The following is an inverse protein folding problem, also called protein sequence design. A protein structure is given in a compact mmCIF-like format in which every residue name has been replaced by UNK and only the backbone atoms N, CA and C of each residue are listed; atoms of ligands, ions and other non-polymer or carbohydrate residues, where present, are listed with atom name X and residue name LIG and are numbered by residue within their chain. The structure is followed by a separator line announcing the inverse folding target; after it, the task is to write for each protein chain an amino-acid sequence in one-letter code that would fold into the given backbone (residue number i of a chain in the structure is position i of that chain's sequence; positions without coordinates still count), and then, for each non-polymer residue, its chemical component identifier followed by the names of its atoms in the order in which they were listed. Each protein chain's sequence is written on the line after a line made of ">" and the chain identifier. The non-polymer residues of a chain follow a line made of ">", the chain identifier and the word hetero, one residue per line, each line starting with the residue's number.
data_IF_548976208818
#
_entry.id   IF_548976208818
#
_cell.length_a   1.000
_cell.length_b   1.000
_cell.length_c   1.000
_cell.angle_alpha   90.00
_cell.angle_beta   90.00
_cell.angle_gamma   90.00
#
_symmetry.space_group_name_H-M   'P 1'
#
loop_
_entity.id
_entity.type
_entity.pdbx_description
1 polymer ?
#
# COMPACT_ATOMS: atom_id res chain seq x y z
N UNK A 1 -8.99 -20.63 -20.81
CA UNK A 1 -7.23 -19.60 -21.42
C UNK A 1 -6.63 -19.77 -20.23
N UNK A 2 -4.97 -20.05 -20.46
CA UNK A 2 -4.53 -20.08 -18.91
C UNK A 2 -4.42 -19.00 -18.32
N UNK A 3 -4.54 -18.81 -17.30
CA UNK A 3 -4.42 -17.28 -16.20
C UNK A 3 -2.89 -17.14 -16.62
N UNK A 4 -2.60 -16.00 -17.23
CA UNK A 4 -1.30 -15.85 -17.78
C UNK A 4 -0.56 -15.35 -16.77
N UNK A 5 0.68 -16.21 -15.76
CA UNK A 5 1.68 -16.17 -15.02
C UNK A 5 2.12 -14.30 -14.82
N UNK A 6 2.35 -14.34 -13.55
CA UNK A 6 2.80 -12.83 -13.03
C UNK A 6 3.82 -13.17 -11.96
N UNK A 7 4.70 -12.06 -12.15
CA UNK A 7 6.39 -12.59 -11.56
C UNK A 7 5.79 -11.07 -11.00
N UNK A 8 5.91 -11.13 -9.61
CA UNK A 8 6.19 -10.07 -8.86
C UNK A 8 7.53 -9.92 -7.84
N UNK A 9 8.60 -9.16 -8.06
CA UNK A 9 9.51 -8.80 -7.05
C UNK A 9 9.44 -8.05 -5.71
N UNK A 10 9.96 -8.33 -4.47
CA UNK A 10 9.83 -7.84 -3.61
C UNK A 10 11.32 -7.06 -3.47
N UNK A 11 11.05 -5.61 -3.35
CA UNK A 11 12.28 -4.95 -2.63
C UNK A 11 12.36 -4.16 -1.74
N UNK A 12 13.23 -4.43 -1.19
CA UNK A 12 13.40 -3.54 0.59
C UNK A 12 14.09 -2.33 0.09
N UNK A 13 13.70 -1.11 0.84
CA UNK A 13 13.43 -0.44 0.58
C UNK A 13 14.93 0.42 1.79
N UNK A 14 16.24 -0.19 0.93
CA UNK A 14 17.41 -0.16 1.69
C UNK A 14 18.69 0.62 1.19
N UNK A 15 17.90 0.38 -0.39
CA UNK A 15 19.49 0.60 -1.43
C UNK A 15 19.14 2.17 -1.26
N UNK A 16 20.24 2.57 -1.88
CA UNK A 16 20.39 4.27 -2.50
C UNK A 16 19.20 4.16 -3.72
N UNK A 17 18.81 5.81 -3.63
CA UNK A 17 17.66 6.07 -4.34
C UNK A 17 17.85 5.49 -5.97
N UNK A 18 19.16 5.95 -6.23
CA UNK A 18 19.63 5.78 -7.59
C UNK A 18 19.54 4.25 -7.96
N UNK A 19 19.85 3.07 -7.08
CA UNK A 19 19.88 1.96 -7.30
C UNK A 19 18.26 0.93 -7.50
N UNK A 20 17.85 1.86 -6.57
CA UNK A 20 16.05 1.48 -6.30
C UNK A 20 15.60 1.61 -7.77
N UNK A 21 15.79 2.24 -8.54
CA UNK A 21 15.17 3.06 -9.65
C UNK A 21 15.95 2.22 -11.18
N UNK A 22 17.21 1.90 -10.93
CA UNK A 22 18.45 1.29 -11.99
C UNK A 22 17.79 -0.12 -12.30
N UNK A 23 16.94 -0.88 -10.70
CA UNK A 23 16.38 -2.35 -10.42
C UNK A 23 15.38 -2.34 -11.06
N UNK A 24 14.39 -1.00 -10.73
CA UNK A 24 12.90 -0.68 -11.33
C UNK A 24 12.70 -0.51 -12.96
N UNK A 25 13.89 -0.39 -13.05
CA UNK A 25 14.44 0.12 -14.61
C UNK A 25 14.58 -1.39 -15.41
N UNK A 26 15.38 -2.46 -15.04
CA UNK A 26 15.87 -3.21 -15.47
C UNK A 26 14.40 -4.62 -15.31
N UNK A 27 13.80 -4.62 -14.42
CA UNK A 27 12.68 -4.97 -13.62
C UNK A 27 11.45 -5.18 -15.11
N UNK A 28 11.50 -3.74 -15.14
CA UNK A 28 10.16 -3.27 -16.57
C UNK A 28 10.83 -3.85 -18.06
N UNK A 29 12.57 -3.93 -18.21
CA UNK A 29 12.82 -3.79 -18.92
C UNK A 29 13.03 -6.20 -19.95
N UNK A 30 13.33 -6.52 -18.37
CA UNK A 30 13.14 -7.54 -18.23
C UNK A 30 12.07 -8.67 -18.37
N UNK A 31 10.34 -7.74 -18.18
CA UNK A 31 9.29 -8.37 -18.47
C UNK A 31 8.70 -8.38 -17.13
N UNK A 32 8.77 -7.99 -16.21
CA UNK A 32 8.43 -8.35 -14.53
C UNK A 32 6.94 -7.70 -14.62
N UNK A 33 6.25 -8.05 -13.98
CA UNK A 33 5.08 -7.21 -13.52
C UNK A 33 4.67 -6.28 -12.33
N UNK A 34 5.64 -6.83 -11.79
CA UNK A 34 5.36 -5.56 -10.25
C UNK A 34 6.28 -5.99 -9.43
N UNK A 35 6.76 -4.24 -9.12
CA UNK A 35 7.82 -4.54 -7.79
C UNK A 35 7.00 -3.76 -6.67
N UNK A 36 7.20 -4.61 -5.54
CA UNK A 36 6.48 -4.66 -4.17
C UNK A 36 7.58 -3.99 -3.26
N UNK A 37 7.32 -2.56 -2.68
CA UNK A 37 8.46 -1.71 -2.07
C UNK A 37 8.41 -1.88 -0.81
N UNK A 38 8.48 -2.44 0.35
CA UNK A 38 8.21 -2.96 1.27
C UNK A 38 8.82 -2.09 2.50
N UNK A 39 8.54 -1.25 3.47
CA UNK A 39 8.75 -0.67 4.31
C UNK A 39 9.19 -1.11 5.57
N UNK A 40 10.66 -0.98 6.00
CA UNK A 40 11.56 -1.88 6.62
C UNK A 40 12.09 -0.93 7.52
N UNK A 41 11.27 -0.32 8.21
CA UNK A 41 11.78 0.84 9.38
C UNK A 41 12.81 0.05 10.52
N UNK A 42 12.37 -0.96 11.23
CA UNK A 42 13.37 -1.34 12.43
C UNK A 42 14.31 -2.63 12.08
N UNK A 43 14.52 -2.70 10.42
CA UNK A 43 15.81 -3.29 10.02
C UNK A 43 16.62 -2.80 9.70
N UNK A 44 16.67 -1.43 9.39
CA UNK A 44 17.99 -1.06 8.92
C UNK A 44 18.68 -0.68 9.87
N UNK A 45 18.77 -0.34 11.41
CA UNK A 45 19.49 -0.40 12.24
C UNK A 45 20.50 -1.91 12.36
N UNK A 46 19.36 -3.33 12.69
CA UNK A 46 20.04 -4.18 12.33
C UNK A 46 21.31 -4.55 11.57
N UNK A 47 21.00 -4.19 9.96
CA UNK A 47 21.65 -4.78 9.14
C UNK A 47 22.54 -3.14 8.65
N UNK A 48 22.88 -2.42 9.36
CA UNK A 48 23.40 -0.91 9.57
C UNK A 48 23.37 -0.46 7.78
N UNK A 49 21.71 -0.63 7.17
CA UNK A 49 21.83 -0.13 6.31
C UNK A 49 20.48 0.83 6.67
N UNK A 50 20.51 2.12 5.67
CA UNK A 50 19.33 2.95 6.54
C UNK A 50 18.10 2.37 5.35
N UNK A 51 16.74 2.42 5.99
CA UNK A 51 15.38 2.50 5.35
C UNK A 51 14.85 3.64 4.65
N UNK A 52 14.47 3.75 3.39
CA UNK A 52 13.54 5.04 3.04
C UNK A 52 12.03 4.60 3.09
N UNK A 53 11.70 5.93 2.80
CA UNK A 53 9.81 5.58 2.92
C UNK A 53 9.40 4.92 1.47
N UNK A 54 8.65 3.64 1.28
CA UNK A 54 8.13 2.98 0.19
C UNK A 54 7.02 4.20 -0.50
N UNK A 55 6.34 5.05 0.50
CA UNK A 55 5.69 5.82 0.07
C UNK A 55 6.30 7.05 -0.76
N UNK A 56 7.39 7.48 -0.55
CA UNK A 56 8.23 8.77 -1.08
C UNK A 56 9.19 8.02 -2.22
N UNK A 57 9.59 6.97 -2.40
CA UNK A 57 10.17 6.15 -3.54
C UNK A 57 9.01 5.69 -4.53
N UNK A 58 8.01 5.60 -4.12
CA UNK A 58 6.62 4.59 -5.08
C UNK A 58 6.68 5.84 -6.37
N UNK A 59 6.44 7.05 -6.13
CA UNK A 59 6.18 7.54 -7.59
C UNK A 59 7.12 7.34 -8.56
N UNK A 60 8.23 7.89 -7.58
CA UNK A 60 9.37 8.34 -8.86
C UNK A 60 9.72 6.87 -9.54
N UNK A 61 9.91 5.72 -8.76
CA UNK A 61 9.52 4.15 -9.41
C UNK A 61 8.49 4.29 -10.54
N UNK A 62 7.54 5.00 -10.10
CA UNK A 62 6.42 4.32 -11.38
C UNK A 62 6.62 5.37 -12.50
N UNK A 63 7.00 6.40 -12.49
CA UNK A 63 7.38 7.66 -13.26
C UNK A 63 8.51 7.11 -14.29
N UNK A 64 9.99 6.46 -13.67
CA UNK A 64 10.78 5.69 -14.79
C UNK A 64 10.38 4.54 -15.55
N UNK A 65 9.23 3.98 -14.88
CA UNK A 65 9.05 2.57 -15.67
C UNK A 65 7.54 2.75 -16.65
N UNK A 66 7.80 1.96 -17.53
CA UNK A 66 6.33 2.09 -18.57
C UNK A 66 5.33 0.62 -18.14
N UNK A 67 5.67 -0.44 -17.62
CA UNK A 67 4.94 -1.30 -18.07
C UNK A 67 4.23 -1.83 -16.34
N UNK A 68 5.98 -2.16 -15.71
CA UNK A 68 5.76 -2.55 -14.00
C UNK A 68 5.17 -2.01 -13.24
N UNK A 69 3.94 -2.48 -12.45
CA UNK A 69 2.86 -1.87 -11.64
C UNK A 69 3.85 -2.14 -10.69
N UNK A 70 3.55 -1.07 -9.38
CA UNK A 70 4.26 -0.76 -8.31
C UNK A 70 3.16 -1.11 -7.00
N UNK A 71 3.88 -1.83 -5.88
CA UNK A 71 2.91 -2.30 -4.74
C UNK A 71 3.60 -1.78 -3.79
N UNK A 72 3.23 -0.88 -2.73
CA UNK A 72 3.25 -1.12 -1.54
C UNK A 72 3.30 -2.04 -0.69
N UNK A 73 4.38 -3.15 -0.53
CA UNK A 73 4.72 -4.74 0.14
C UNK A 73 4.94 -4.48 1.02
N UNK A 74 4.78 -4.07 2.20
CA UNK A 74 3.63 -3.37 3.11
C UNK A 74 3.47 -1.88 3.58
N UNK A 75 2.73 -0.73 3.95
CA UNK A 75 2.78 0.02 4.38
C UNK A 75 1.80 -0.17 5.77
N UNK A 76 2.48 0.43 6.76
CA UNK A 76 1.67 0.01 7.96
C UNK A 76 0.23 1.38 8.29
N UNK A 77 -0.38 1.30 8.66
CA UNK A 77 -1.46 2.40 9.25
C UNK A 77 -1.14 2.80 10.65
N UNK A 78 -0.16 2.21 11.32
CA UNK A 78 0.48 2.85 12.52
C UNK A 78 1.88 3.64 12.45
N UNK A 79 2.38 3.99 10.96
CA UNK A 79 3.85 5.30 10.49
C UNK A 79 2.51 6.20 9.90
N UNK A 80 1.12 6.49 9.65
CA UNK A 80 0.75 7.18 8.90
C UNK A 80 -0.85 6.69 9.32
N UNK A 81 -1.98 7.82 9.33
CA UNK A 81 -3.14 7.94 9.73
C UNK A 81 -3.91 7.22 8.05
N UNK A 82 -4.81 6.57 8.45
CA UNK A 82 -5.49 6.28 7.30
C UNK A 82 -6.04 6.79 6.38
N UNK A 83 -6.26 8.65 6.49
CA UNK A 83 -6.57 9.33 5.44
C UNK A 83 -5.25 10.02 5.01
N UNK A 84 -4.17 10.10 5.40
CA UNK A 84 -2.82 10.32 4.62
C UNK A 84 -2.23 9.17 3.61
N UNK A 85 -2.86 7.58 4.04
CA UNK A 85 -2.31 7.17 3.34
C UNK A 85 -3.46 6.87 1.99
N UNK A 86 -4.76 7.22 1.61
CA UNK A 86 -5.47 7.51 1.32
C UNK A 86 -4.63 8.61 0.17
N UNK A 87 -4.57 9.59 0.74
CA UNK A 87 -4.19 11.15 -0.30
C UNK A 87 -2.80 10.48 -0.97
N UNK A 88 -1.59 9.88 -0.49
CA UNK A 88 -0.83 9.63 -0.34
C UNK A 88 -0.78 8.65 -2.34
N UNK A 89 -2.06 7.41 -1.64
CA UNK A 89 -2.28 6.44 -2.67
C UNK A 89 -3.00 7.15 -4.00
N UNK A 90 -3.44 8.07 -3.63
CA UNK A 90 -4.07 9.24 -4.79
C UNK A 90 -2.99 9.66 -6.05
N UNK A 91 -1.44 10.09 -5.66
CA UNK A 91 -0.94 10.87 -6.06
C UNK A 91 0.75 9.76 -6.56
N UNK A 92 -0.11 8.34 -5.80
CA UNK A 92 0.44 6.99 -6.98
C UNK A 92 -0.25 6.69 -7.87
N UNK A 93 -1.41 6.76 -8.05
CA UNK A 93 -2.50 6.31 -8.99
C UNK A 93 -1.97 7.11 -10.04
N UNK A 94 -1.83 8.54 -9.88
CA UNK A 94 -1.64 9.47 -10.49
C UNK A 94 -0.32 9.34 -11.37
N UNK A 95 0.82 9.10 -10.48
CA UNK A 95 2.05 9.26 -11.23
C UNK A 95 2.15 7.57 -12.00
N UNK A 96 1.69 6.43 -11.68
CA UNK A 96 2.16 5.07 -12.07
C UNK A 96 0.75 4.83 -13.42
N UNK A 97 -0.55 5.70 -13.29
CA UNK A 97 -1.70 5.49 -14.16
C UNK A 97 -2.49 4.27 -13.84
N UNK A 98 -3.60 3.99 -14.70
CA UNK A 98 -4.41 2.90 -14.15
C UNK A 98 -4.02 1.20 -14.58
N UNK A 99 -4.44 0.89 -13.13
CA UNK A 99 -4.19 -0.37 -13.21
C UNK A 99 -2.41 -1.07 -12.64
N UNK A 100 -1.93 0.12 -12.72
CA UNK A 100 -0.23 0.16 -12.28
C UNK A 100 -0.04 0.27 -10.62
N UNK A 101 -0.64 0.06 -10.12
CA UNK A 101 -0.88 0.26 -8.62
C UNK A 101 -1.51 -0.49 -7.51
N UNK A 102 -0.53 -1.31 -6.57
CA UNK A 102 -1.60 -1.56 -5.45
C UNK A 102 -0.96 -1.55 -4.20
N UNK A 103 -2.26 -0.78 -3.29
CA UNK A 103 -1.77 -0.93 -2.27
C UNK A 103 -2.35 -1.78 -0.93
N UNK A 104 -0.89 -2.05 -0.49
CA UNK A 104 -0.82 -3.29 0.66
C UNK A 104 -0.96 -2.58 1.47
N UNK A 105 -1.74 -2.94 2.63
CA UNK A 105 -1.74 -2.70 3.59
C UNK A 105 -0.99 -3.96 4.73
N UNK A 106 -0.44 -3.70 5.92
CA UNK A 106 -0.38 -5.02 7.57
C UNK A 106 0.42 -3.99 8.28
N UNK A 107 0.34 -5.11 9.67
CA UNK A 107 0.98 -4.33 10.75
C UNK A 107 2.30 -5.53 11.11
N UNK A 108 3.17 -4.68 11.39
CA UNK A 108 4.24 -5.97 12.12
C UNK A 108 4.45 -5.62 13.46
N UNK A 109 4.39 -6.74 14.04
CA UNK A 109 4.34 -6.95 15.54
C UNK A 109 5.47 -6.38 16.01
N UNK A 110 6.81 -6.83 15.31
CA UNK A 110 8.29 -6.29 16.04
C UNK A 110 8.37 -4.49 15.49
N UNK A 111 7.66 -3.71 14.24
CA UNK A 111 7.54 -2.29 14.16
C UNK A 111 6.65 -1.69 15.06
N UNK A 112 5.02 -2.57 15.88
CA UNK A 112 5.19 -1.84 16.90
C UNK A 112 5.65 -2.24 18.33
N UNK A 113 6.01 -2.84 18.42
CA UNK A 113 6.80 -3.18 19.89
C UNK A 113 8.55 -1.56 19.89
N UNK A 114 8.95 -1.72 18.77
CA UNK A 114 9.68 -0.87 18.60
C UNK A 114 9.41 0.57 18.83
N UNK A 115 7.86 0.98 18.12
CA UNK A 115 7.35 2.00 18.25
C UNK A 115 6.45 2.58 19.48
N UNK A 116 6.24 1.65 20.52
CA UNK A 116 5.98 1.31 22.22
C UNK A 116 4.43 1.42 21.40
N UNK A 117 4.06 0.99 20.65
CA UNK A 117 2.61 0.82 20.54
C UNK A 117 1.98 -0.08 20.80
N UNK A 118 1.26 -0.27 21.97
CA UNK A 118 -0.14 -1.34 22.39
C UNK A 118 -1.50 -1.05 21.83
N UNK A 119 -1.71 -1.84 20.91
CA UNK A 119 -2.80 -1.35 19.64
C UNK A 119 -3.11 -3.02 19.51
N UNK A 120 -4.55 -2.71 18.93
CA UNK A 120 -5.70 -4.04 18.35
C UNK A 120 -5.07 -3.75 16.63
N UNK A 121 -4.22 -4.70 16.49
CA UNK A 121 -4.15 -5.04 14.68
C UNK A 121 -5.02 -5.54 14.07
N UNK A 122 -5.79 -6.06 14.52
CA UNK A 122 -7.47 -6.90 13.68
C UNK A 122 -8.32 -5.52 13.34
N UNK A 123 -8.22 -4.73 14.27
CA UNK A 123 -9.19 -3.32 14.24
C UNK A 123 -8.54 -2.66 13.86
N UNK A 124 -7.55 -1.93 13.59
CA UNK A 124 -6.97 -1.13 13.24
C UNK A 124 -6.84 -1.38 11.62
N UNK A 125 -6.38 -2.56 11.25
CA UNK A 125 -6.92 -3.00 9.63
C UNK A 125 -8.07 -2.88 9.45
N UNK A 126 -8.70 -3.28 9.89
CA UNK A 126 -10.36 -3.20 9.60
C UNK A 126 -10.88 -1.45 9.39
N UNK A 127 -10.54 -0.54 10.37
CA UNK A 127 -10.87 0.63 10.37
C UNK A 127 -10.05 1.32 8.94
N UNK A 128 -8.50 1.36 9.02
CA UNK A 128 -7.69 1.63 8.11
C UNK A 128 -8.29 1.45 6.94
N UNK A 129 -8.75 0.15 6.52
CA UNK A 129 -9.33 -0.08 5.13
C UNK A 129 -10.63 0.60 4.66
N UNK A 130 -11.39 0.69 5.68
CA UNK A 130 -12.61 1.45 5.70
C UNK A 130 -12.36 2.66 5.20
N UNK A 131 -11.42 3.61 6.19
CA UNK A 131 -11.32 4.91 6.00
C UNK A 131 -10.81 5.62 4.65
N UNK A 132 -9.61 4.02 4.11
CA UNK A 132 -8.86 4.11 3.02
C UNK A 132 -9.77 4.28 2.15
N UNK A 133 -10.80 2.85 1.81
CA UNK A 133 -11.68 3.37 0.51
C UNK A 133 -12.58 4.08 0.83
N UNK A 134 -13.16 4.62 1.61
CA UNK A 134 -14.10 5.59 1.84
C UNK A 134 -13.24 7.08 1.16
N UNK A 135 -12.28 7.39 1.46
CA UNK A 135 -11.54 8.85 1.20
C UNK A 135 -11.35 8.53 -0.33
N UNK A 136 -10.56 7.20 -0.76
CA UNK A 136 -10.35 7.07 -2.74
C UNK A 136 -11.41 7.02 -2.87
N UNK A 137 -12.80 6.69 -2.51
CA UNK A 137 -14.28 6.37 -3.34
C UNK A 137 -14.64 7.86 -3.34
N UNK A 138 -14.26 8.74 -2.69
CA UNK A 138 -14.72 10.52 -2.08
C UNK A 138 -16.17 10.48 -0.94
N UNK A 139 -16.46 9.52 -0.57
CA UNK A 139 -17.44 9.05 0.48
C UNK A 139 -17.21 9.93 1.96
N UNK A 140 -18.58 10.06 2.23
CA UNK A 140 -18.62 10.67 3.55
C UNK A 140 -18.10 9.82 4.60
N UNK A 141 -17.24 9.95 5.40
CA UNK A 141 -17.00 9.26 6.23
C UNK A 141 -17.58 9.95 7.92
N UNK A 142 -17.67 9.13 8.59
CA UNK A 142 -18.50 9.56 9.89
C UNK A 142 -17.85 8.07 10.81
N UNK A 143 -16.43 8.25 11.18
CA UNK A 143 -15.89 6.65 11.84
C UNK A 143 -15.46 6.99 13.38
N UNK A 144 -15.88 6.83 14.22
CA UNK A 144 -15.36 6.43 15.51
C UNK A 144 -15.01 5.03 16.20
N UNK A 145 -14.08 4.75 15.42
CA UNK A 145 -13.34 3.35 15.59
C UNK A 145 -12.46 3.46 16.91
N UNK A 146 -11.94 2.48 17.14
CA UNK A 146 -11.67 1.89 18.77
C UNK A 146 -9.87 2.25 17.95
N UNK A 147 -9.66 2.22 17.32
CA UNK A 147 -8.06 2.70 17.27
C UNK A 147 -8.04 3.72 16.21
N UNK A 148 -8.84 4.24 15.18
CA UNK A 148 -8.49 5.57 13.94
C UNK A 148 -10.25 6.14 14.36
N UNK A 149 -10.12 7.14 13.96
CA UNK A 149 -11.62 8.05 14.11
C UNK A 149 -11.19 8.74 12.36
N UNK A 150 -12.36 9.10 11.75
CA UNK A 150 -12.10 9.65 10.60
C UNK A 150 -13.41 10.50 10.48
N UNK A 151 -13.38 11.62 10.30
CA UNK A 151 -14.54 12.65 10.39
C UNK A 151 -14.18 13.44 8.33
N UNK A 152 -14.50 12.52 7.50
CA UNK A 152 -14.60 13.58 6.12
C UNK A 152 -15.34 13.85 5.23
N UNK A 153 -16.19 14.82 4.91
CA UNK A 153 -17.03 15.19 3.92
C UNK A 153 -16.65 14.68 2.66
N UNK A 154 -18.07 13.75 2.32
CA UNK A 154 -17.90 13.44 0.54
C UNK A 154 -17.38 14.50 0.09
N UNK A 155 -16.47 14.13 -0.90
CA UNK A 155 -15.60 14.98 -1.93
C UNK A 155 -17.17 15.35 -3.07
N UNK A 156 -17.14 17.15 -2.94
CA UNK A 156 -18.41 17.43 -4.34
C UNK A 156 -18.10 16.64 -5.21
N UNK A 157 -19.22 16.13 -6.33
CA UNK A 157 -19.17 15.55 -7.50
C UNK A 157 -18.53 16.65 -8.52
N UNK A 158 -17.20 16.31 -8.60
CA UNK A 158 -16.26 16.61 -9.67
C UNK A 158 -16.52 15.19 -11.07
N UNK A 159 -17.28 15.66 -11.70
CA UNK A 159 -17.65 14.83 -12.67
C UNK A 159 -16.24 14.08 -13.26
N UNK A 160 -15.74 14.92 -13.93
CA UNK A 160 -14.46 15.29 -14.33
C UNK A 160 -13.01 14.85 -13.42
N UNK A 161 -13.20 14.67 -12.27
CA UNK A 161 -12.22 14.03 -11.20
C UNK A 161 -11.64 12.12 -11.52
N UNK A 162 -11.16 11.84 -12.38
CA UNK A 162 -10.85 10.69 -12.75
C UNK A 162 -10.92 9.47 -11.15
N UNK A 163 -11.74 8.79 -10.74
CA UNK A 163 -11.83 7.74 -9.55
C UNK A 163 -11.29 6.50 -10.07
N UNK A 164 -10.53 5.79 -9.46
CA UNK A 164 -9.40 5.14 -9.78
C UNK A 164 -9.24 3.84 -8.56
N UNK A 165 -9.62 2.75 -9.40
CA UNK A 165 -10.16 1.47 -8.34
C UNK A 165 -8.60 1.52 -7.84
N UNK A 166 -8.40 1.63 -6.63
CA UNK A 166 -7.12 0.79 -6.48
C UNK A 166 -7.13 -0.54 -5.51
N UNK A 167 -6.66 -1.49 -6.03
CA UNK A 167 -6.66 -2.98 -5.57
C UNK A 167 -5.59 -3.01 -4.29
N UNK A 168 -6.50 -3.19 -2.93
CA UNK A 168 -6.33 -2.89 -1.87
C UNK A 168 -5.67 -4.64 -1.56
N UNK A 169 -4.53 -4.87 -0.76
CA UNK A 169 -4.35 -6.07 -0.41
C UNK A 169 -4.27 -5.92 1.19
N UNK A 170 -3.95 -7.39 1.65
CA UNK A 170 -3.79 -7.46 3.21
C UNK A 170 -2.42 -8.14 3.31
N UNK A 171 -1.85 -7.67 4.58
CA UNK A 171 -0.46 -8.87 5.31
C UNK A 171 -1.26 -9.43 6.26
N UNK A 172 -1.32 -10.84 6.47
CA UNK A 172 -1.59 -11.27 7.66
C UNK A 172 -1.02 -12.91 7.74
N UNK A 173 -1.06 -12.81 8.96
CA UNK A 173 -0.47 -14.30 9.02
C UNK A 173 -1.07 -15.19 10.40
N UNK A 174 -1.74 -14.78 10.97
CA UNK A 174 -2.62 -15.33 12.05
C UNK A 174 -4.19 -15.12 11.76
N UNK A 175 -5.03 -16.39 12.23
CA UNK A 175 -6.06 -16.78 11.70
C UNK A 175 -7.30 -15.65 11.76
N UNK A 176 -7.29 -14.82 13.05
CA UNK A 176 -7.79 -13.35 12.96
C UNK A 176 -7.80 -12.28 12.04
N UNK A 177 -6.63 -12.27 11.75
CA UNK A 177 -6.24 -11.19 10.24
C UNK A 177 -6.71 -11.83 9.17
N UNK A 178 -6.27 -13.41 8.93
CA UNK A 178 -7.13 -13.65 7.38
C UNK A 178 -8.35 -13.68 7.58
N UNK A 179 -9.00 -13.93 8.56
CA UNK A 179 -10.86 -13.94 8.86
C UNK A 179 -11.38 -12.82 8.76
N UNK A 180 -10.61 -11.63 9.25
CA UNK A 180 -10.71 -10.09 8.98
C UNK A 180 -10.83 -9.71 7.43
N UNK A 181 -10.07 -10.34 6.81
CA UNK A 181 -9.45 -10.19 5.34
C UNK A 181 -10.22 -10.80 4.33
N UNK A 182 -10.70 -11.99 4.35
CA UNK A 182 -11.57 -12.57 3.78
C UNK A 182 -12.93 -12.08 3.62
N UNK A 183 -13.51 -11.16 2.53
CA UNK A 183 -14.60 -10.78 2.12
C UNK A 183 -14.44 -9.25 2.00
N UNK A 184 -13.72 -8.83 2.70
CA UNK A 184 -12.85 -7.17 2.16
C UNK A 184 -12.06 -6.96 1.45
N UNK A 185 -10.86 -7.89 0.77
CA UNK A 185 -9.86 -7.80 0.52
C UNK A 185 -10.72 -7.67 -1.55
N UNK A 186 -10.72 -6.42 -2.07
CA UNK A 186 -10.68 -6.39 -3.74
C UNK A 186 -10.14 -7.66 -4.56
N UNK A 187 -10.49 -8.41 -4.29
CA UNK A 187 -10.06 -10.15 -4.78
C UNK A 187 -10.77 -9.92 -5.36
N UNK A 188 -11.23 -9.62 -6.44
CA UNK A 188 -12.11 -9.89 -7.53
C UNK A 188 -11.01 -10.75 -8.23
N UNK A 189 -10.66 -12.09 -7.74
CA UNK A 189 -10.54 -13.07 -8.94
C UNK A 189 -11.80 -13.41 -9.41
N UNK A 190 -11.74 -13.01 -10.94
CA UNK A 190 -12.52 -13.40 -12.05
C UNK A 190 -12.52 -14.60 -12.40
N UNK A 191 -13.05 -15.66 -11.58
CA UNK A 191 -13.06 -16.79 -12.53
C UNK A 191 -13.53 -16.80 -14.15
#
# INVERSE_FOLDING_TARGET
>A
MPVPFRIGVMQLTMEPLGEVLEHARAMDEGGFDTIWLAEAYPWWRKHSMEARSSTALSPLVARETERLAVGWGIISPFTRHPIQIAMEARVMQEAAGPGRFYLGLGVSKIFMRHAGIDSRPVAAMKEAAEIVRGVLAGEALDLDGKVFSAHVPALKDDADAPRWDVPLYFAGTGPMMLRAEIGRASCRERV
#
